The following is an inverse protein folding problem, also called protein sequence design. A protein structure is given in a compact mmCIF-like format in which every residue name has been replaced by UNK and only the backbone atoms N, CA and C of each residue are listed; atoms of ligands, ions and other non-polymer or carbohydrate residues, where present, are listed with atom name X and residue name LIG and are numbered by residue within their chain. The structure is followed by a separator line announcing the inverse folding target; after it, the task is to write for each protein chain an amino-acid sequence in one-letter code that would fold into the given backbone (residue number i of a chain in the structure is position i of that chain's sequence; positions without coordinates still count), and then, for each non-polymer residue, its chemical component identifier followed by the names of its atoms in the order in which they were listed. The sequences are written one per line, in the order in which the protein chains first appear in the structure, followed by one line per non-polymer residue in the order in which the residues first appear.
data_IF_418282898196
#
_entry.id   IF_418282898196
#
_cell.length_a   1.000
_cell.length_b   1.000
_cell.length_c   1.000
_cell.angle_alpha   90.00
_cell.angle_beta   90.00
_cell.angle_gamma   90.00
#
_symmetry.space_group_name_H-M   'P 1'
#
loop_
_entity.id
_entity.type
_entity.pdbx_description
1 polymer ?
#
# COMPACT_ATOMS: atom_id res chain seq x y z
N UNK A 1 -12.09 -10.34 30.18
CA UNK A 1 -13.08 -10.28 29.27
C UNK A 1 -13.53 -8.65 28.49
N UNK A 2 -12.96 -8.30 28.37
CA UNK A 2 -12.95 -6.92 27.09
C UNK A 2 -12.95 -6.48 26.23
N UNK A 3 -12.29 -7.71 25.97
CA UNK A 3 -11.17 -8.04 24.20
C UNK A 3 -11.97 -8.13 23.03
N UNK A 4 -13.26 -9.17 23.61
CA UNK A 4 -13.98 -9.79 22.56
C UNK A 4 -14.77 -8.13 21.91
N UNK A 5 -14.72 -7.45 22.52
CA UNK A 5 -16.10 -5.88 22.13
C UNK A 5 -15.31 -5.35 20.76
N UNK A 6 -14.22 -5.63 20.49
CA UNK A 6 -13.40 -4.84 19.43
C UNK A 6 -13.70 -5.29 18.63
N UNK A 7 -13.70 -6.86 18.25
CA UNK A 7 -13.92 -7.64 16.97
C UNK A 7 -15.39 -7.70 15.97
N UNK A 8 -15.35 -7.62 15.49
CA UNK A 8 -16.72 -8.26 14.54
C UNK A 8 -16.62 -8.67 13.15
N UNK A 9 -17.49 -9.84 12.34
CA UNK A 9 -17.37 -10.31 11.32
C UNK A 9 -18.02 -9.42 10.49
N UNK A 10 -17.60 -8.86 9.30
CA UNK A 10 -18.14 -8.12 8.33
C UNK A 10 -19.62 -9.14 7.78
N UNK A 11 -20.49 -8.95 8.08
CA UNK A 11 -21.47 -9.11 6.84
C UNK A 11 -21.01 -9.79 5.38
N UNK A 12 -22.25 -10.74 4.84
CA UNK A 12 -21.93 -10.57 3.35
C UNK A 12 -21.91 -9.54 2.29
N UNK A 13 -22.53 -8.63 2.84
CA UNK A 13 -22.38 -7.37 1.85
C UNK A 13 -21.12 -6.43 2.49
N UNK A 14 -20.86 -6.46 3.65
CA UNK A 14 -19.13 -5.90 3.39
C UNK A 14 -18.21 -6.20 3.36
N UNK A 15 -18.41 -7.57 2.88
CA UNK A 15 -17.12 -8.16 1.89
C UNK A 15 -17.28 -8.24 0.70
N UNK A 16 -18.75 -8.11 -0.04
CA UNK A 16 -18.65 -7.91 -1.39
C UNK A 16 -18.39 -5.96 -1.77
N UNK A 17 -18.59 -5.17 -0.63
CA UNK A 17 -17.85 -3.95 -0.80
C UNK A 17 -16.36 -3.76 -0.35
N UNK A 18 -15.78 -4.49 0.19
CA UNK A 18 -14.44 -4.77 0.24
C UNK A 18 -13.47 -5.40 -1.08
N UNK A 19 -14.24 -6.37 -1.34
CA UNK A 19 -13.82 -6.75 -2.78
C UNK A 19 -13.91 -6.09 -3.78
N UNK A 20 -14.67 -5.16 -4.00
CA UNK A 20 -15.10 -4.31 -4.78
C UNK A 20 -14.00 -3.12 -4.92
N UNK A 21 -13.66 -3.02 -3.35
CA UNK A 21 -12.42 -1.77 -3.59
C UNK A 21 -11.44 -2.11 -3.81
N UNK A 22 -10.88 -3.78 -3.12
CA UNK A 22 -9.64 -4.68 -3.36
C UNK A 22 -9.17 -4.83 -4.81
N UNK A 23 -10.49 -4.97 -5.80
CA UNK A 23 -10.36 -5.33 -7.61
C UNK A 23 -10.75 -4.22 -8.05
N UNK A 24 -11.17 -3.26 -7.87
CA UNK A 24 -10.68 -1.76 -8.72
C UNK A 24 -9.59 -1.13 -8.99
N UNK A 25 -9.56 -0.88 -10.09
CA UNK A 25 -8.40 -0.61 -10.39
C UNK A 25 -8.29 0.87 -10.17
N UNK A 26 -6.83 1.37 -9.89
CA UNK A 26 -6.76 2.93 -9.21
C UNK A 26 -5.46 3.12 -9.64
N UNK A 27 -5.31 4.47 -9.87
CA UNK A 27 -4.23 5.20 -10.97
C UNK A 27 -3.53 5.54 -9.87
N UNK A 28 -1.72 5.14 -10.33
CA UNK A 28 -1.03 5.99 -9.43
C UNK A 28 -0.35 6.79 -10.41
N UNK A 29 -0.13 8.21 -10.21
CA UNK A 29 0.38 8.81 -11.19
C UNK A 29 2.17 8.49 -11.15
N UNK A 30 2.48 9.20 -12.13
CA UNK A 30 4.30 9.26 -12.20
C UNK A 30 4.24 10.13 -12.61
N UNK A 31 5.21 11.17 -12.06
CA UNK A 31 5.72 12.48 -12.02
C UNK A 31 6.78 12.19 -13.39
N UNK A 32 6.74 13.87 -13.87
CA UNK A 32 7.33 13.98 -15.02
C UNK A 32 6.91 13.26 -16.41
N UNK A 33 7.76 12.33 -17.23
CA UNK A 33 7.15 11.61 -17.98
C UNK A 33 7.26 10.17 -17.87
N UNK A 34 7.14 9.70 -16.63
CA UNK A 34 6.88 8.73 -16.06
C UNK A 34 4.95 7.91 -16.38
N UNK A 35 4.92 7.04 -16.62
CA UNK A 35 3.59 6.50 -17.08
C UNK A 35 2.61 6.77 -15.70
N UNK A 36 1.20 6.89 -16.27
CA UNK A 36 0.50 6.27 -14.46
C UNK A 36 0.79 4.53 -14.59
N UNK A 37 0.28 4.09 -13.49
CA UNK A 37 0.20 3.23 -12.98
C UNK A 37 -1.07 2.43 -13.09
N UNK A 38 -1.81 1.48 -13.47
CA UNK A 38 -3.05 1.10 -13.36
C UNK A 38 -3.09 -0.12 -12.42
N UNK A 39 -3.34 -0.23 -11.24
CA UNK A 39 -3.24 -0.93 -9.83
C UNK A 39 -4.21 -1.33 -9.31
N UNK A 40 -4.11 -2.78 -9.18
CA UNK A 40 -5.81 -3.44 -8.05
C UNK A 40 -4.37 -3.48 -7.02
N UNK A 41 -5.55 -2.91 -5.76
CA UNK A 41 -5.13 -3.02 -4.34
C UNK A 41 -4.65 -4.58 -4.22
N UNK A 42 -5.08 -5.52 -4.21
CA UNK A 42 -5.01 -6.87 -3.89
C UNK A 42 -4.00 -7.21 -4.62
N UNK A 43 -3.62 -7.05 -5.90
CA UNK A 43 -2.23 -7.38 -6.76
C UNK A 43 -0.81 -6.68 -6.06
N UNK A 44 -0.97 -5.47 -5.22
CA UNK A 44 -0.20 -4.80 -4.76
C UNK A 44 0.22 -5.56 -3.60
N UNK A 45 -1.19 -6.02 -2.93
CA UNK A 45 -1.14 -6.92 -1.33
C UNK A 45 -0.26 -7.76 -1.30
N UNK A 46 -0.90 -8.83 -2.65
CA UNK A 46 -0.15 -10.13 -2.86
C UNK A 46 1.76 -10.41 -3.31
N UNK A 47 1.61 -9.39 -3.99
CA UNK A 47 2.86 -9.11 -4.12
C UNK A 47 3.90 -8.41 -3.23
N UNK A 48 3.86 -7.58 -2.74
CA UNK A 48 4.75 -7.41 -1.28
C UNK A 48 4.37 -8.23 -0.70
N UNK A 49 3.55 -8.87 -0.06
CA UNK A 49 3.57 -9.32 0.51
C UNK A 49 4.51 -10.41 0.91
N UNK A 50 4.18 -11.32 -0.50
CA UNK A 50 4.75 -12.54 -1.40
C UNK A 50 6.81 -12.39 -0.65
N UNK A 51 7.03 -10.93 -1.47
CA UNK A 51 8.26 -10.75 -1.30
C UNK A 51 8.75 -10.42 -0.07
N UNK A 52 8.19 -9.82 0.64
CA UNK A 52 8.37 -9.49 2.16
C UNK A 52 9.01 -11.09 2.80
N UNK A 53 8.05 -12.11 2.70
CA UNK A 53 8.12 -13.48 2.87
C UNK A 53 9.35 -14.11 2.66
N UNK A 54 9.71 -14.13 1.45
CA UNK A 54 10.66 -14.60 0.93
C UNK A 54 12.45 -13.68 0.98
N UNK A 55 12.12 -12.28 1.46
CA UNK A 55 13.67 -11.44 2.19
C UNK A 55 13.01 -11.99 3.49
N UNK A 56 12.36 -12.86 4.26
CA UNK A 56 12.76 -13.25 5.41
C UNK A 56 11.60 -12.42 6.54
N UNK A 57 10.96 -11.21 5.72
CA UNK A 57 10.84 -10.63 6.96
C UNK A 57 8.96 -11.23 7.08
N UNK A 58 8.69 -11.51 8.11
CA UNK A 58 7.75 -11.39 9.15
C UNK A 58 6.40 -10.95 8.45
N UNK A 59 5.72 -11.45 8.21
CA UNK A 59 4.46 -10.32 7.82
C UNK A 59 2.93 -11.25 8.67
N UNK A 60 2.59 -10.58 9.39
CA UNK A 60 1.87 -11.30 10.51
C UNK A 60 0.25 -11.20 10.26
N UNK A 61 -0.02 -9.99 9.49
CA UNK A 61 -1.10 -9.80 9.16
C UNK A 61 -1.14 -8.23 7.95
N UNK A 62 -2.31 -8.69 6.89
CA UNK A 62 -2.45 -7.15 6.66
C UNK A 62 -3.51 -6.72 6.43
N UNK A 63 -3.90 -5.31 6.90
CA UNK A 63 -5.44 -4.70 7.55
C UNK A 63 -5.28 -3.42 6.43
N UNK A 64 -6.82 -2.86 5.59
CA UNK A 64 -6.97 -1.91 5.54
C UNK A 64 -7.38 -1.25 6.24
N UNK A 65 -7.32 0.17 6.13
CA UNK A 65 -7.61 1.19 7.04
C UNK A 65 -7.99 2.51 6.91
N UNK A 66 -8.14 3.94 7.34
CA UNK A 66 -8.17 5.18 6.91
C UNK A 66 -9.99 4.77 6.75
N UNK A 67 -10.34 6.21 5.25
CA UNK A 67 -11.40 6.39 5.22
C UNK A 67 -11.97 5.18 4.12
N UNK A 68 -11.40 4.33 3.90
CA UNK A 68 -11.72 3.20 2.77
C UNK A 68 -12.30 2.12 3.69
N UNK A 69 -11.52 1.94 5.03
CA UNK A 69 -12.13 0.75 5.99
C UNK A 69 -13.66 1.31 6.02
N UNK A 70 -13.65 2.63 7.11
CA UNK A 70 -15.17 2.61 7.05
C UNK A 70 -16.30 2.50 5.81
N UNK A 71 -15.86 3.12 4.79
CA UNK A 71 -16.55 2.69 3.41
C UNK A 71 -16.81 1.69 2.99
N UNK A 72 -16.36 0.38 3.91
CA UNK A 72 -16.37 -1.36 3.72
C UNK A 72 -17.68 -1.02 4.33
N UNK A 73 -17.66 -0.77 5.13
CA UNK A 73 -18.66 -1.33 6.68
C UNK A 73 -19.87 -0.34 6.53
N UNK A 74 -19.89 0.90 5.27
CA UNK A 74 -21.03 1.68 5.69
C UNK A 74 -20.82 2.28 3.89
N UNK A 75 -21.79 1.85 2.95
CA UNK A 75 -21.71 2.92 1.50
C UNK A 75 -22.39 3.65 1.44
N UNK A 76 -21.85 4.70 2.14
CA UNK A 76 -22.08 5.90 1.91
C UNK A 76 -22.08 6.65 0.48
N UNK A 77 -23.38 6.65 -0.24
CA UNK A 77 -23.60 7.04 -1.30
C UNK A 77 -23.11 8.82 -1.54
N UNK A 78 -21.92 8.71 -2.31
CA UNK A 78 -21.56 10.14 -2.38
C UNK A 78 -19.80 10.39 -1.57
N UNK A 79 -18.93 9.22 -1.06
CA UNK A 79 -17.68 9.47 -0.87
C UNK A 79 -16.97 8.41 -1.82
N UNK A 80 -16.15 9.17 -2.67
CA UNK A 80 -15.09 8.41 -3.09
C UNK A 80 -14.15 8.19 -1.45
N UNK A 81 -13.76 7.43 -1.55
CA UNK A 81 -13.01 6.89 -0.90
C UNK A 81 -11.42 6.97 -1.46
N UNK A 82 -10.93 8.70 -0.46
CA UNK A 82 -10.22 9.03 -1.18
C UNK A 82 -8.85 8.24 -0.89
N UNK A 83 -8.67 7.70 0.28
CA UNK A 83 -7.22 7.32 0.61
C UNK A 83 -7.16 5.71 0.59
N UNK A 84 -5.94 5.24 0.10
CA UNK A 84 -6.04 4.11 -0.04
C UNK A 84 -4.89 3.49 1.44
N UNK A 85 -5.75 3.36 2.85
CA UNK A 85 -4.43 2.70 3.46
C UNK A 85 -4.39 1.50 3.82
N UNK A 86 -2.93 0.77 3.24
CA UNK A 86 -2.97 -0.60 3.88
C UNK A 86 -1.81 -0.60 4.71
N UNK A 87 -2.14 -1.48 5.85
CA UNK A 87 -1.15 -1.59 6.99
C UNK A 87 -0.31 -3.50 7.06
N UNK A 88 0.62 -3.51 6.85
CA UNK A 88 1.36 -4.40 6.87
C UNK A 88 2.30 -4.81 7.80
N UNK A 89 1.14 -5.44 9.00
CA UNK A 89 1.71 -6.09 10.23
C UNK A 89 2.99 -7.01 10.35
N UNK A 90 4.17 -6.08 9.95
CA UNK A 90 5.46 -6.79 9.83
C UNK A 90 6.80 -7.35 11.05
N UNK A 91 7.44 -7.68 11.56
CA UNK A 91 8.39 -7.34 12.36
C UNK A 91 9.87 -6.73 11.43
N UNK A 92 10.48 -5.70 12.26
CA UNK A 92 11.02 -5.06 11.91
C UNK A 92 12.67 -5.14 13.44
N UNK A 93 13.24 -6.12 13.37
CA UNK A 93 13.69 -6.23 14.33
C UNK A 93 15.35 -5.18 13.93
N UNK A 94 15.81 -5.20 12.60
CA UNK A 94 17.43 -4.51 12.57
C UNK A 94 16.43 -2.87 11.54
N UNK A 95 17.50 -2.17 11.60
CA UNK A 95 17.53 -1.05 10.91
C UNK A 95 17.32 -1.44 9.15
N UNK A 96 18.10 -2.49 8.76
CA UNK A 96 18.20 -3.06 7.69
C UNK A 96 16.83 -3.18 6.75
N UNK A 97 16.23 -4.03 7.89
CA UNK A 97 14.70 -4.38 7.46
C UNK A 97 13.95 -3.34 6.65
N UNK A 98 14.35 -1.88 6.99
CA UNK A 98 13.48 -0.68 6.05
C UNK A 98 14.11 -0.47 4.51
N UNK A 99 15.22 -1.18 4.43
CA UNK A 99 16.20 -0.85 3.23
C UNK A 99 14.78 -2.14 2.31
N UNK A 100 14.92 -3.38 3.35
CA UNK A 100 14.05 -4.35 2.35
C UNK A 100 12.72 -4.00 1.72
N UNK A 101 12.18 -3.35 3.04
CA UNK A 101 10.72 -2.85 2.42
C UNK A 101 10.87 -1.72 1.45
N UNK A 102 11.75 -0.98 1.30
CA UNK A 102 11.54 0.07 0.65
C UNK A 102 12.06 -0.53 -0.87
N UNK A 103 12.85 -1.68 -1.17
CA UNK A 103 13.05 -2.42 -2.14
C UNK A 103 12.38 -3.26 -2.84
N UNK A 104 11.52 -4.23 -1.82
CA UNK A 104 10.45 -4.53 -1.93
C UNK A 104 9.22 -3.33 -2.80
N UNK A 105 8.98 -2.46 -2.29
CA UNK A 105 8.04 -2.02 -2.68
C UNK A 105 8.32 -1.37 -3.70
N UNK A 106 9.46 -0.73 -3.97
CA UNK A 106 9.96 0.30 -5.65
C UNK A 106 9.95 -1.27 -6.55
N UNK A 107 10.73 -2.10 -6.11
CA UNK A 107 10.36 -3.38 -7.30
C UNK A 107 8.84 -3.95 -7.55
N UNK A 108 7.88 -3.84 -6.31
CA UNK A 108 6.66 -4.22 -6.95
C UNK A 108 6.06 -2.80 -7.76
N UNK A 109 6.34 -2.00 -7.45
CA UNK A 109 6.12 -0.67 -8.82
C UNK A 109 6.49 -0.53 -10.30
N UNK A 110 7.35 -0.94 -10.18
CA UNK A 110 8.43 -1.51 -11.44
C UNK A 110 7.96 -2.75 -12.09
N UNK A 111 7.41 -3.48 -11.44
CA UNK A 111 6.27 -4.86 -12.15
C UNK A 111 5.16 -4.49 -13.04
N UNK A 112 4.47 -3.29 -12.22
CA UNK A 112 3.46 -2.84 -12.66
C UNK A 112 3.20 -1.93 -13.94
N UNK A 113 4.91 -1.38 -14.40
CA UNK A 113 4.68 -0.48 -15.68
C UNK A 113 4.30 -1.42 -16.64
N UNK A 114 3.86 -0.45 -17.19
CA UNK A 114 2.80 -0.87 -18.55
C UNK A 114 3.88 -1.82 -19.81
N UNK A 115 3.17 -2.40 -20.72
CA UNK A 115 3.66 -3.05 -21.58
C UNK A 115 4.78 -2.54 -22.64
N UNK A 116 5.95 -2.41 -23.00
CA UNK A 116 6.61 -2.02 -23.74
C UNK A 116 7.42 -0.93 -23.40
N UNK A 117 7.52 -0.51 -21.71
CA UNK A 117 8.45 -0.40 -20.92
C UNK A 117 9.81 -0.50 -20.54
N UNK A 118 10.72 -0.49 -21.14
CA UNK A 118 11.88 -0.89 -20.76
C UNK A 118 12.59 -0.64 -20.08
N UNK A 119 12.44 -1.92 -18.64
CA UNK A 119 12.83 -1.94 -17.37
C UNK A 119 14.28 -1.62 -17.15
N UNK A 120 15.13 -2.35 -18.18
CA UNK A 120 16.48 -2.39 -17.81
C UNK A 120 17.19 -1.29 -17.37
N UNK A 121 16.31 -0.14 -17.70
CA UNK A 121 17.47 1.11 -17.46
C UNK A 121 16.85 2.03 -16.47
N UNK A 122 15.88 1.52 -15.66
CA UNK A 122 14.95 1.84 -14.78
C UNK A 122 15.60 1.27 -13.46
N UNK A 123 16.01 2.36 -12.62
CA UNK A 123 16.71 2.07 -11.16
C UNK A 123 15.60 2.60 -9.60
N UNK A 124 15.87 1.63 -8.70
CA UNK A 124 15.38 1.87 -7.80
C UNK A 124 15.24 3.46 -7.40
N UNK A 125 16.15 4.33 -7.60
CA UNK A 125 16.12 5.34 -7.60
C UNK A 125 15.10 6.32 -7.97
N UNK A 126 15.03 6.03 -9.17
CA UNK A 126 13.95 6.40 -10.41
C UNK A 126 13.24 6.25 -10.15
N UNK A 127 12.64 5.40 -9.51
CA UNK A 127 11.25 4.60 -9.31
C UNK A 127 10.40 5.36 -8.25
N UNK A 128 11.47 5.77 -7.33
CA UNK A 128 11.29 6.41 -5.53
C UNK A 128 10.87 8.02 -6.33
N UNK A 129 11.66 8.69 -7.34
CA UNK A 129 11.37 9.82 -7.69
C UNK A 129 10.69 9.95 -8.27
N UNK A 130 9.83 9.21 -8.88
CA UNK A 130 9.01 8.91 -9.94
C UNK A 130 7.58 8.58 -9.39
N UNK A 131 7.27 8.27 -8.47
CA UNK A 131 6.06 7.43 -7.69
C UNK A 131 5.94 7.91 -6.45
N UNK A 132 6.85 7.75 -5.56
CA UNK A 132 6.86 7.71 -4.04
C UNK A 132 6.78 9.59 -3.50
N UNK A 133 6.14 10.09 -3.03
CA UNK A 133 5.50 11.31 -2.51
C UNK A 133 6.26 11.20 -1.17
N UNK A 134 5.92 10.65 -0.03
CA UNK A 134 6.61 10.47 1.23
C UNK A 134 7.11 9.15 1.54
N UNK A 135 8.28 9.08 2.39
CA UNK A 135 8.95 8.22 3.03
C UNK A 135 9.25 8.27 4.18
N UNK A 136 8.97 7.33 5.59
CA UNK A 136 9.01 8.22 6.87
C UNK A 136 9.65 6.22 7.28
N UNK A 137 10.58 6.53 8.29
CA UNK A 137 11.28 5.20 9.04
C UNK A 137 11.45 5.84 10.76
N UNK A 138 10.61 5.09 11.30
CA UNK A 138 10.87 4.97 12.93
C UNK A 138 11.07 4.04 13.55
N UNK A 139 12.56 4.12 14.17
CA UNK A 139 13.65 3.00 14.90
C UNK A 139 13.74 3.82 15.77
N UNK A 140 12.75 3.14 17.18
CA UNK A 140 13.33 3.44 18.60
C UNK A 140 13.12 2.54 18.91
N UNK A 141 13.23 2.22 20.20
CA UNK A 141 13.03 0.92 21.56
C UNK A 141 11.78 0.49 21.53
N UNK A 142 10.48 1.86 21.30
CA UNK A 142 8.79 1.69 21.49
C UNK A 142 8.43 1.33 20.05
N UNK A 143 8.90 2.32 19.09
CA UNK A 143 8.29 2.04 17.49
C UNK A 143 8.77 2.02 16.60
N UNK A 144 8.56 0.83 16.04
CA UNK A 144 9.06 0.29 14.65
C UNK A 144 8.25 0.35 13.49
N UNK A 145 8.21 1.25 12.52
CA UNK A 145 7.80 1.10 11.30
C UNK A 145 8.18 2.04 10.41
N UNK A 146 7.95 1.74 9.04
CA UNK A 146 8.66 2.47 7.93
C UNK A 146 6.78 3.25 7.08
N UNK A 147 6.79 4.09 6.51
CA UNK A 147 5.31 4.74 5.72
C UNK A 147 6.08 4.83 4.30
N UNK A 148 5.65 4.22 3.34
CA UNK A 148 5.50 4.94 2.00
C UNK A 148 4.41 5.48 1.62
N UNK A 149 4.41 6.31 0.47
CA UNK A 149 3.58 7.42 0.31
C UNK A 149 3.43 7.93 -1.10
N UNK A 150 2.70 6.80 -1.86
CA UNK A 150 2.23 7.22 -3.10
C UNK A 150 2.11 8.39 -3.98
N UNK A 151 2.87 8.85 -5.02
CA UNK A 151 2.06 9.73 -5.70
C UNK A 151 0.80 9.81 -6.44
N UNK A 152 -0.19 10.94 -5.99
CA UNK A 152 -1.41 10.90 -7.17
C UNK A 152 -1.15 13.02 -7.53
N UNK A 153 -0.81 12.92 -8.38
CA UNK A 153 -0.79 14.05 -9.00
C UNK A 153 -2.01 14.69 -10.16
N UNK A 154 -3.42 14.12 -9.61
CA UNK A 154 -4.74 14.67 -10.25
C UNK A 154 -4.71 15.97 -9.29
N UNK A 155 -4.71 17.32 -9.94
CA UNK A 155 -4.76 18.73 -9.62
C UNK A 155 -6.22 18.74 -8.61
N UNK A 156 -7.21 17.51 -9.32
CA UNK A 156 -8.66 17.56 -8.57
C UNK A 156 -9.26 16.73 -7.89
N UNK A 157 -8.83 15.66 -7.75
CA UNK A 157 -8.91 14.17 -6.86
C UNK A 157 -8.27 13.39 -5.62
N UNK A 158 -6.83 14.04 -5.60
CA UNK A 158 -5.97 13.81 -4.52
C UNK A 158 -6.26 12.87 -3.83
N UNK A 159 -5.99 11.14 -4.55
CA UNK A 159 -6.27 10.01 -4.35
C UNK A 159 -4.77 9.23 -3.66
N UNK A 160 -4.56 9.16 -2.41
CA UNK A 160 -3.61 8.49 -1.62
C UNK A 160 -3.25 7.30 -1.76
N UNK A 161 -2.18 6.98 -2.18
CA UNK A 161 -2.21 4.90 -1.45
C UNK A 161 -1.36 5.10 -0.71
N UNK A 162 -1.21 4.55 0.79
CA UNK A 162 -0.08 4.93 1.89
C UNK A 162 -0.03 3.32 2.07
N UNK A 163 0.90 3.03 2.43
CA UNK A 163 1.49 1.63 2.49
C UNK A 163 2.27 1.95 3.89
N UNK A 164 1.89 1.61 5.05
CA UNK A 164 2.54 1.34 6.26
C UNK A 164 3.16 0.14 6.88
N UNK A 165 4.17 -0.18 6.72
CA UNK A 165 4.87 -1.17 7.64
C UNK A 165 5.29 -1.18 9.26
N UNK A 166 4.74 -2.33 9.84
CA UNK A 166 4.98 -2.17 11.52
C UNK A 166 3.78 -2.48 11.91
N UNK A 167 4.17 -2.64 13.36
CA UNK A 167 3.07 -2.95 14.40
C UNK A 167 3.44 -1.98 15.79
#
# INVERSE_FOLDING_TARGET
MEDDRRFHKLTQEQVENLDQVLTEVIPIHGRGNFPTLEIKPKDIIHVVRDRLILKKIKVRDVRLNGSTASHVLVKENGTSYKDLDIIFGVELPKPEDFQIIKEVVLGCLLDFLPKGVNKDKITALTMKEAYVQKMVKVFTEHDRWSLISLSNNSDHLGQYATVLFGC
#
